data_IF_222403137002
#
_entry.id   IF_222403137002
#
_cell.length_a   1.000
_cell.length_b   1.000
_cell.length_c   1.000
_cell.angle_alpha   90.00
_cell.angle_beta   90.00
_cell.angle_gamma   90.00
#
_symmetry.space_group_name_H-M   'P 1'
#
loop_
_entity.id
_entity.type
_entity.pdbx_description
1 polymer ?
#
# COMPACT_ATOMS: atom_id res chain seq x y z
N UNK A 1 26.33 -50.28 -28.90
CA UNK A 1 25.25 -49.39 -29.75
C UNK A 1 24.57 -48.54 -28.91
N UNK A 2 24.60 -49.83 -27.73
CA UNK A 2 23.34 -49.28 -26.24
C UNK A 2 23.52 -48.11 -25.75
N UNK A 3 25.08 -47.61 -25.80
CA UNK A 3 25.67 -46.27 -24.74
C UNK A 3 24.89 -44.88 -25.42
N UNK A 4 25.05 -44.93 -26.47
CA UNK A 4 24.22 -43.64 -27.48
C UNK A 4 23.10 -43.30 -26.92
N UNK A 5 22.27 -44.36 -26.92
CA UNK A 5 20.71 -44.27 -26.31
C UNK A 5 20.67 -43.65 -24.95
N UNK A 6 21.55 -44.26 -24.27
CA UNK A 6 21.82 -43.78 -22.71
C UNK A 6 22.45 -42.70 -22.34
N UNK A 7 23.13 -41.84 -23.21
CA UNK A 7 23.33 -41.03 -23.68
C UNK A 7 22.47 -39.77 -23.90
N UNK A 8 21.77 -39.79 -24.33
CA UNK A 8 20.75 -39.15 -25.42
C UNK A 8 19.41 -39.38 -24.02
N UNK A 9 19.41 -40.40 -23.19
CA UNK A 9 18.09 -40.17 -22.05
C UNK A 9 18.67 -39.27 -20.88
N UNK A 10 19.89 -39.52 -21.08
CA UNK A 10 20.81 -38.77 -19.72
C UNK A 10 20.44 -37.04 -20.15
N UNK A 11 20.49 -36.69 -21.72
CA UNK A 11 20.51 -35.41 -22.08
C UNK A 11 18.55 -34.74 -22.09
N UNK A 12 17.99 -36.08 -22.31
CA UNK A 12 16.42 -35.55 -21.94
C UNK A 12 15.84 -35.10 -20.78
N UNK A 13 16.90 -35.98 -19.70
CA UNK A 13 16.56 -35.93 -18.12
C UNK A 13 16.79 -34.52 -17.88
N UNK A 14 17.83 -33.84 -17.98
CA UNK A 14 19.04 -32.39 -18.08
C UNK A 14 18.27 -31.69 -18.58
N UNK A 15 17.80 -31.86 -19.68
CA UNK A 15 16.85 -31.02 -20.51
C UNK A 15 15.52 -30.63 -20.12
N UNK A 16 15.03 -31.76 -19.86
CA UNK A 16 13.67 -31.32 -18.46
C UNK A 16 13.64 -30.80 -17.23
N UNK A 17 14.76 -31.46 -16.46
CA UNK A 17 15.19 -30.27 -15.22
C UNK A 17 15.15 -29.21 -15.40
N UNK A 18 16.34 -28.53 -16.33
CA UNK A 18 16.73 -27.19 -16.62
C UNK A 18 15.38 -26.38 -17.01
N UNK A 19 14.47 -26.78 -17.69
CA UNK A 19 13.29 -26.56 -18.20
C UNK A 19 12.29 -26.50 -17.35
N UNK A 20 11.90 -27.25 -16.90
CA UNK A 20 11.40 -27.57 -15.01
C UNK A 20 12.08 -25.61 -14.20
N UNK A 21 13.49 -25.45 -14.20
CA UNK A 21 13.72 -24.68 -13.11
C UNK A 21 13.36 -23.51 -13.90
N UNK A 22 13.48 -23.26 -15.48
CA UNK A 22 13.30 -22.19 -15.54
C UNK A 22 11.95 -21.59 -15.81
N UNK A 23 11.05 -22.58 -15.62
CA UNK A 23 9.62 -22.58 -15.57
C UNK A 23 9.05 -22.17 -13.74
N UNK A 24 9.64 -22.78 -13.10
CA UNK A 24 9.69 -22.49 -11.93
C UNK A 24 9.77 -20.81 -11.43
N UNK A 25 11.18 -20.33 -11.68
CA UNK A 25 11.47 -19.24 -11.85
C UNK A 25 10.46 -17.74 -12.44
N UNK A 26 10.20 -18.19 -13.83
CA UNK A 26 9.07 -17.41 -14.22
C UNK A 26 8.13 -17.32 -14.05
N UNK A 27 7.02 -18.69 -13.33
CA UNK A 27 6.21 -18.79 -12.35
C UNK A 27 6.37 -17.88 -11.16
N UNK A 28 7.08 -18.14 -10.10
CA UNK A 28 7.92 -17.41 -9.34
C UNK A 28 7.73 -15.80 -8.75
N UNK A 29 8.49 -15.49 -10.25
CA UNK A 29 8.79 -14.24 -10.44
C UNK A 29 7.64 -13.23 -10.73
N UNK A 30 6.71 -13.51 -11.88
CA UNK A 30 5.49 -13.76 -12.08
C UNK A 30 4.51 -13.35 -10.88
N UNK A 31 4.65 -14.10 -10.00
CA UNK A 31 4.04 -14.19 -8.46
C UNK A 31 4.34 -13.04 -7.80
N UNK A 32 5.80 -13.14 -7.69
CA UNK A 32 6.22 -11.97 -6.51
C UNK A 32 5.92 -10.24 -7.13
N UNK A 33 5.43 -10.74 -8.27
CA UNK A 33 5.76 -8.68 -8.97
C UNK A 33 4.12 -8.18 -8.54
N UNK A 34 3.45 -9.09 -8.31
CA UNK A 34 2.10 -9.26 -8.09
C UNK A 34 2.00 -9.03 -6.38
N UNK A 35 2.71 -9.51 -5.76
CA UNK A 35 2.64 -9.33 -4.21
C UNK A 35 3.53 -7.49 -3.87
N UNK A 36 4.53 -7.46 -4.42
CA UNK A 36 5.18 -6.74 -4.25
C UNK A 36 4.23 -5.46 -4.48
N UNK A 37 3.68 -5.00 -5.68
CA UNK A 37 3.04 -3.73 -6.09
C UNK A 37 1.76 -3.62 -4.87
N UNK A 38 1.47 -4.50 -4.66
CA UNK A 38 0.21 -4.77 -3.56
C UNK A 38 0.28 -4.60 -2.12
N UNK A 39 2.19 -4.63 -1.88
CA UNK A 39 2.47 -4.48 -0.67
C UNK A 39 2.60 -2.75 -0.69
N UNK A 40 3.47 -2.18 -1.62
CA UNK A 40 3.52 -1.21 -1.70
C UNK A 40 2.31 0.25 -1.39
N UNK A 41 1.50 -0.53 -2.22
CA UNK A 41 -0.06 0.23 -2.04
C UNK A 41 -0.61 0.16 -0.33
N UNK A 42 -0.57 -1.24 0.03
CA UNK A 42 -1.12 -1.14 1.05
C UNK A 42 -0.18 -0.11 2.26
N UNK A 43 0.80 -0.23 2.31
CA UNK A 43 1.75 0.57 3.15
C UNK A 43 1.38 2.20 2.42
N UNK A 44 1.33 2.83 1.53
CA UNK A 44 0.84 4.08 1.11
C UNK A 44 -0.72 4.38 1.60
N UNK A 45 -1.44 3.07 1.83
CA UNK A 45 -2.78 3.28 2.29
C UNK A 45 -3.14 3.03 4.38
N UNK A 46 -1.73 2.63 4.21
CA UNK A 46 -1.79 2.40 5.51
C UNK A 46 -1.14 3.75 6.24
N UNK A 47 -0.29 4.19 5.57
CA UNK A 47 0.56 5.37 5.75
C UNK A 47 -0.64 6.67 5.81
N UNK A 48 -1.82 6.78 5.13
CA UNK A 48 -2.38 7.81 4.82
C UNK A 48 -3.89 7.47 5.46
N UNK A 49 -3.96 6.18 6.75
CA UNK A 49 -4.72 6.27 7.50
C UNK A 49 -4.43 6.51 8.85
N UNK A 50 -3.02 6.30 8.78
CA UNK A 50 -2.36 6.87 10.53
C UNK A 50 -2.46 8.59 10.03
N UNK A 51 -2.14 8.57 9.41
CA UNK A 51 -2.02 10.46 9.06
C UNK A 51 -3.33 10.75 9.78
N UNK A 52 -4.32 10.16 8.98
CA UNK A 52 -5.59 10.38 9.08
C UNK A 52 -6.28 10.21 10.16
N UNK A 53 -5.52 9.21 11.30
CA UNK A 53 -6.15 9.13 12.77
C UNK A 53 -5.57 9.89 13.62
N UNK A 54 -3.91 10.02 12.97
CA UNK A 54 -3.46 11.52 13.80
C UNK A 54 -3.82 13.10 13.74
N UNK A 55 -4.56 13.25 12.78
CA UNK A 55 -5.18 14.38 12.58
C UNK A 55 -6.82 14.61 13.21
N UNK A 56 -7.08 13.21 13.11
CA UNK A 56 -8.73 13.41 14.10
C UNK A 56 -8.38 13.77 15.54
N UNK A 57 -7.24 13.23 15.77
CA UNK A 57 -6.73 13.06 17.14
C UNK A 57 -6.35 14.35 17.93
N UNK A 58 -5.77 15.30 17.41
CA UNK A 58 -5.03 16.76 17.15
C UNK A 58 -6.37 16.98 17.29
N UNK A 59 -7.49 17.31 16.42
CA UNK A 59 -8.40 17.85 16.63
C UNK A 59 -9.63 17.40 17.55
N UNK A 60 -9.87 17.07 17.80
CA UNK A 60 -10.39 16.19 19.19
C UNK A 60 -9.60 16.77 20.30
N UNK A 61 -8.60 16.40 20.39
CA UNK A 61 -7.85 17.23 21.58
C UNK A 61 -7.43 19.13 21.79
N UNK A 62 -7.60 19.09 20.70
CA UNK A 62 -8.07 20.37 20.38
C UNK A 62 -9.21 21.51 20.90
N UNK A 63 -10.19 20.75 20.56
CA UNK A 63 -11.46 21.07 20.60
C UNK A 63 -11.99 20.37 21.88
N UNK A 64 -11.25 20.20 22.62
CA UNK A 64 -11.99 19.47 24.16
C UNK A 64 -10.67 20.48 24.82
N UNK A 65 -9.83 21.53 24.49
CA UNK A 65 -8.94 22.32 25.36
C UNK A 65 -9.81 23.45 25.15
N UNK A 66 -10.60 23.71 23.80
CA UNK A 66 -11.42 25.21 23.73
C UNK A 66 -12.64 25.20 24.56
N UNK A 67 -12.65 26.31 24.70
CA UNK A 67 -14.27 26.00 26.08
C UNK A 67 -15.01 26.46 25.23
N UNK A 68 -16.39 26.28 25.72
CA UNK A 68 -17.74 25.84 24.82
C UNK A 68 -18.27 27.15 23.42
N UNK A 69 -17.37 28.43 23.94
CA UNK A 69 -17.53 29.99 23.34
C UNK A 69 -16.46 30.04 22.34
N UNK A 70 -15.45 29.18 22.87
CA UNK A 70 -14.44 29.51 21.60
C UNK A 70 -14.78 28.72 20.58
N UNK A 71 -15.46 27.61 20.60
CA UNK A 71 -16.22 26.41 19.52
C UNK A 71 -17.08 27.32 19.27
N UNK A 72 -17.92 27.76 19.38
CA UNK A 72 -19.15 28.41 19.19
C UNK A 72 -18.76 29.26 17.84
N UNK A 73 -17.97 30.36 18.19
CA UNK A 73 -17.12 31.69 17.55
C UNK A 73 -16.15 30.92 16.35
N UNK A 74 -15.80 30.19 16.25
CA UNK A 74 -14.82 29.60 15.20
C UNK A 74 -15.71 28.89 14.37
N UNK A 75 -16.49 27.83 14.91
CA UNK A 75 -18.09 27.58 13.86
C UNK A 75 -18.55 28.52 13.06
N UNK A 76 -18.84 29.95 13.56
CA UNK A 76 -19.85 31.08 13.33
C UNK A 76 -18.76 31.48 12.32
N UNK A 77 -17.69 31.44 12.48
CA UNK A 77 -16.47 32.40 11.60
C UNK A 77 -16.29 31.35 9.91
N UNK A 78 -15.75 30.06 10.75
CA UNK A 78 -15.53 29.22 9.37
C UNK A 78 -16.38 28.80 8.76
N UNK A 79 -17.51 28.22 9.63
CA UNK A 79 -18.48 27.36 8.84
C UNK A 79 -19.64 28.02 7.95
N UNK A 80 -20.16 28.91 8.72
CA UNK A 80 -21.37 30.32 8.49
C UNK A 80 -20.66 31.24 7.04
N UNK A 81 -21.20 30.53 5.94
CA UNK A 81 -20.48 31.50 4.61
C UNK A 81 -21.32 33.09 4.83
N UNK A 82 -20.59 33.81 5.24
CA UNK A 82 -21.34 35.34 5.80
C UNK A 82 -20.52 35.80 6.79
N UNK A 83 -19.97 34.81 7.53
CA UNK A 83 -19.66 35.58 8.57
C UNK A 83 -18.06 35.94 8.79
N UNK A 84 -17.21 36.15 7.18
CA UNK A 84 -15.71 37.26 7.09
C UNK A 84 -16.28 38.57 7.96
N UNK A 85 -14.85 39.07 8.29
CA UNK A 85 -14.66 40.26 9.03
C UNK A 85 -15.71 40.81 8.78
N UNK A 86 -17.12 41.26 9.74
CA UNK A 86 -17.91 41.79 9.86
C UNK A 86 -16.85 43.28 9.99
N UNK A 87 -16.87 44.27 9.06
CA UNK A 87 -16.47 45.29 9.22
C UNK A 87 -15.69 46.39 9.63
N UNK A 88 -14.91 46.67 8.99
CA UNK A 88 -14.07 48.28 9.09
C UNK A 88 -13.89 48.69 7.25
#
# INVERSE_FOLDING_TARGET
MLSWLERFKGWLVLAGLALAALASVFYRGRATGRQAERQERQDQINEQAAKARQEVRNVQLETARMDDDAVADELERDWVRGSGPRGR
#
